data_IF_059372506940
#
_entry.id   IF_059372506940
#
_cell.length_a   1.000
_cell.length_b   1.000
_cell.length_c   1.000
_cell.angle_alpha   90.00
_cell.angle_beta   90.00
_cell.angle_gamma   90.00
#
_symmetry.space_group_name_H-M   'P 1'
#
loop_
_entity.id
_entity.type
_entity.pdbx_description
1 polymer ?
#
# COMPACT_ATOMS: atom_id res chain seq x y z
N UNK A 1 -24.26 -1.22 6.13
CA UNK A 1 -23.46 -2.69 5.74
C UNK A 1 -22.06 -1.64 5.29
N UNK A 2 -21.39 -2.03 6.36
CA UNK A 2 -20.08 -2.26 6.16
C UNK A 2 -18.91 -2.83 5.90
N UNK A 3 -18.55 -3.30 4.64
CA UNK A 3 -17.78 -4.20 3.94
C UNK A 3 -16.02 -4.19 4.21
N UNK A 4 -15.75 -4.94 5.19
CA UNK A 4 -14.74 -5.37 5.84
C UNK A 4 -13.88 -6.62 4.96
N UNK A 5 -13.00 -5.64 4.53
CA UNK A 5 -11.79 -6.31 3.85
C UNK A 5 -10.64 -5.00 3.94
N UNK A 6 -9.06 -5.47 4.73
CA UNK A 6 -7.94 -4.17 4.14
C UNK A 6 -7.76 -3.49 2.36
N UNK A 7 -9.00 -2.59 2.94
CA UNK A 7 -8.56 -1.66 1.42
C UNK A 7 -7.82 -0.51 1.35
N UNK A 8 -6.86 -0.41 2.29
CA UNK A 8 -5.94 0.61 1.79
C UNK A 8 -4.67 0.04 1.92
N UNK A 9 -3.61 0.48 1.02
CA UNK A 9 -2.32 0.24 1.04
C UNK A 9 -1.33 0.84 2.01
N UNK A 10 -1.92 2.65 2.08
CA UNK A 10 -1.42 3.42 2.91
C UNK A 10 -2.71 4.43 3.43
N UNK A 11 -2.10 4.60 5.03
CA UNK A 11 -3.03 5.42 5.32
C UNK A 11 -1.83 6.54 6.34
N UNK A 12 -2.35 7.62 6.23
CA UNK A 12 -1.42 8.70 7.11
C UNK A 12 -2.42 9.47 7.33
N UNK A 13 -2.06 10.15 8.88
CA UNK A 13 -2.41 10.97 9.28
C UNK A 13 -1.76 12.01 9.60
N UNK A 14 -2.33 13.73 9.20
CA UNK A 14 -1.84 14.83 9.27
C UNK A 14 -2.76 16.03 10.16
N UNK A 15 -2.32 16.81 10.86
CA UNK A 15 -3.19 17.50 12.29
C UNK A 15 -2.98 17.44 13.30
N UNK A 16 -3.28 18.68 14.08
CA UNK A 16 -3.59 18.74 15.37
C UNK A 16 -4.31 17.84 16.32
N UNK A 17 -3.79 17.26 17.81
CA UNK A 17 -4.35 16.35 18.72
C UNK A 17 -6.07 16.80 19.04
N UNK A 18 -5.92 18.64 18.94
CA UNK A 18 -7.16 18.86 19.16
C UNK A 18 -7.57 18.98 18.31
N UNK A 19 -7.75 18.67 16.49
CA UNK A 19 -8.21 19.17 15.44
C UNK A 19 -8.68 17.88 15.32
N UNK A 20 -9.30 17.57 14.40
CA UNK A 20 -9.93 16.66 13.18
C UNK A 20 -8.59 16.35 12.58
N UNK A 21 -8.33 15.06 12.52
CA UNK A 21 -6.95 14.90 11.24
C UNK A 21 -7.54 14.82 10.06
N UNK A 22 -6.07 15.32 9.52
CA UNK A 22 -6.58 15.24 8.13
C UNK A 22 -6.20 13.84 7.80
N UNK A 23 -6.92 12.74 6.51
CA UNK A 23 -5.97 11.65 6.20
C UNK A 23 -5.92 11.13 4.96
N UNK A 24 -4.82 10.44 4.68
CA UNK A 24 -4.61 10.40 3.04
C UNK A 24 -4.44 8.75 3.20
N UNK A 25 -4.93 8.39 2.12
CA UNK A 25 -4.89 7.02 1.53
C UNK A 25 -5.04 7.05 0.00
N UNK A 26 -3.89 5.78 0.05
CA UNK A 26 -4.21 4.41 -1.03
C UNK A 26 -4.76 3.50 -1.14
N UNK A 27 -5.83 3.46 -1.51
CA UNK A 27 -6.72 1.93 -1.73
C UNK A 27 -5.84 1.39 -2.77
N UNK A 28 -5.95 -0.40 -2.10
CA UNK A 28 -5.54 -1.65 -2.71
C UNK A 28 -5.74 -1.50 -4.55
N UNK A 29 -7.36 -1.12 -4.39
CA UNK A 29 -7.94 -0.73 -5.74
C UNK A 29 -7.37 0.01 -6.64
N UNK A 30 -7.30 1.17 -6.29
CA UNK A 30 -6.37 2.18 -6.42
C UNK A 30 -4.66 1.70 -6.71
N UNK A 31 -4.22 1.40 -6.35
CA UNK A 31 -2.92 1.02 -6.55
C UNK A 31 -2.55 -0.13 -7.61
N UNK A 32 -3.59 -0.80 -7.49
CA UNK A 32 -3.65 -1.98 -9.07
C UNK A 32 -4.00 -1.76 -10.20
N UNK A 33 -4.47 -0.56 -9.95
CA UNK A 33 -5.48 0.26 -11.30
C UNK A 33 -3.82 0.87 -11.69
N UNK A 34 -3.26 1.97 -10.84
CA UNK A 34 -2.39 2.95 -11.31
C UNK A 34 -0.84 1.62 -11.92
N UNK A 35 -1.09 0.39 -11.04
CA UNK A 35 0.13 0.07 -11.03
C UNK A 35 0.14 -0.91 -12.78
N UNK A 36 -0.86 -1.00 -13.43
CA UNK A 36 -0.96 -1.56 -14.44
C UNK A 36 -1.46 -3.08 -14.68
N UNK A 37 -1.48 -3.76 -13.02
CA UNK A 37 -1.90 -5.21 -12.74
C UNK A 37 -2.76 -5.62 -13.97
N UNK A 38 -3.75 -5.04 -13.37
CA UNK A 38 -5.21 -5.23 -14.35
C UNK A 38 -4.95 -5.68 -15.44
N UNK A 39 -4.08 -4.25 -16.05
CA UNK A 39 -4.62 -4.42 -17.77
C UNK A 39 -3.53 -5.36 -18.56
N UNK A 40 -2.12 -5.63 -17.36
CA UNK A 40 -1.53 -6.80 -18.01
C UNK A 40 -1.77 -8.09 -18.17
N UNK A 41 -2.65 -8.39 -16.67
CA UNK A 41 -3.69 -9.65 -16.48
C UNK A 41 -4.63 -9.64 -18.23
N UNK A 42 -5.17 -8.56 -18.41
CA UNK A 42 -6.56 -8.39 -19.53
C UNK A 42 -5.30 -8.90 -21.12
N UNK A 43 -4.66 -8.54 -20.92
CA UNK A 43 -3.31 -8.02 -22.14
C UNK A 43 -3.07 -9.70 -22.44
N UNK A 44 -2.28 -10.21 -20.83
CA UNK A 44 -1.79 -11.39 -21.06
C UNK A 44 -2.73 -12.74 -21.72
N UNK A 45 -4.28 -12.43 -21.09
CA UNK A 45 -5.32 -13.27 -21.10
C UNK A 45 -5.76 -12.99 -22.69
N UNK A 46 -5.61 -12.12 -23.67
CA UNK A 46 -5.90 -12.05 -24.68
C UNK A 46 -5.01 -12.23 -25.46
N UNK A 47 -3.51 -12.18 -25.38
CA UNK A 47 -2.50 -12.87 -26.32
C UNK A 47 -2.74 -14.71 -25.89
N UNK A 48 -2.84 -14.72 -24.74
CA UNK A 48 -3.02 -16.39 -24.79
C UNK A 48 -3.90 -16.97 -25.27
N UNK A 49 -5.14 -16.03 -25.46
CA UNK A 49 -6.82 -16.32 -26.24
C UNK A 49 -6.02 -16.35 -27.96
N UNK A 50 -5.42 -15.51 -28.61
CA UNK A 50 -4.94 -15.60 -29.99
C UNK A 50 -3.78 -16.75 -30.29
N UNK A 51 -3.09 -17.25 -29.61
CA UNK A 51 -2.06 -18.40 -29.64
C UNK A 51 -2.65 -19.74 -28.54
N UNK A 52 -3.63 -20.21 -28.88
CA UNK A 52 -3.98 -21.17 -28.27
C UNK A 52 -3.34 -22.24 -28.24
N UNK A 53 -2.85 -22.97 -29.08
CA UNK A 53 -2.11 -23.70 -29.23
C UNK A 53 -0.75 -23.55 -28.80
N UNK A 54 0.10 -22.66 -28.96
CA UNK A 54 1.21 -22.45 -28.33
C UNK A 54 1.31 -22.57 -26.78
N UNK A 55 0.03 -21.66 -26.35
CA UNK A 55 -0.31 -21.98 -24.74
C UNK A 55 -0.50 -23.45 -24.27
N UNK A 56 -1.36 -23.92 -25.20
CA UNK A 56 -1.26 -25.32 -24.63
C UNK A 56 -0.05 -26.39 -24.54
N UNK A 57 0.64 -25.95 -25.48
CA UNK A 57 2.51 -26.65 -25.26
C UNK A 57 2.78 -26.08 -24.05
N UNK A 58 2.83 -24.85 -23.94
CA UNK A 58 3.67 -24.43 -22.83
C UNK A 58 2.43 -24.34 -21.45
N UNK A 59 1.09 -24.77 -21.39
CA UNK A 59 0.39 -25.43 -20.08
C UNK A 59 0.98 -26.78 -19.81
N UNK A 60 1.19 -27.65 -20.82
CA UNK A 60 1.61 -29.02 -20.54
C UNK A 60 3.12 -29.38 -20.60
N UNK A 61 3.62 -28.31 -20.51
CA UNK A 61 5.37 -27.86 -19.83
C UNK A 61 5.66 -28.68 -18.72
N UNK A 62 6.49 -30.09 -18.11
CA UNK A 62 6.59 -30.56 -17.11
C UNK A 62 7.00 -29.71 -16.59
N UNK A 63 7.21 -30.46 -14.87
CA UNK A 63 8.20 -29.52 -14.16
C UNK A 63 9.68 -29.89 -13.93
N UNK A 64 10.68 -29.29 -14.04
CA UNK A 64 12.04 -29.42 -13.84
C UNK A 64 12.35 -29.51 -12.65
N UNK A 65 11.47 -29.04 -11.11
CA UNK A 65 11.62 -29.53 -9.87
C UNK A 65 11.16 -30.57 -9.80
N UNK A 66 12.15 -31.79 -9.55
CA UNK A 66 11.62 -32.97 -9.38
C UNK A 66 13.20 -34.08 -8.87
N UNK A 67 13.01 -34.67 -8.02
CA UNK A 67 14.01 -35.64 -7.48
C UNK A 67 14.52 -36.92 -8.23
N UNK A 68 13.49 -36.72 -9.16
CA UNK A 68 13.89 -38.01 -10.20
C UNK A 68 14.34 -37.77 -11.40
N UNK A 69 15.94 -38.68 -11.64
CA UNK A 69 16.80 -38.34 -13.24
C UNK A 69 15.44 -38.55 -14.25
N UNK A 70 15.07 -39.56 -14.86
CA UNK A 70 13.92 -39.73 -15.46
C UNK A 70 12.76 -38.72 -15.74
N UNK A 71 12.15 -38.29 -14.64
CA UNK A 71 11.70 -36.71 -14.64
C UNK A 71 11.74 -35.53 -15.37
N UNK A 72 13.26 -35.48 -14.90
CA UNK A 72 13.96 -34.46 -14.97
C UNK A 72 14.00 -34.65 -16.81
N UNK A 73 14.72 -35.74 -17.10
CA UNK A 73 15.23 -35.91 -18.46
C UNK A 73 14.06 -35.82 -19.80
N UNK A 74 12.97 -36.10 -19.24
CA UNK A 74 11.74 -36.60 -19.80
C UNK A 74 11.30 -34.83 -19.92
N UNK A 75 11.28 -34.15 -18.66
CA UNK A 75 10.68 -32.37 -18.77
C UNK A 75 11.60 -31.95 -19.91
N UNK A 76 12.99 -32.16 -19.58
CA UNK A 76 14.43 -31.61 -20.41
C UNK A 76 13.82 -31.56 -21.94
N UNK A 77 13.73 -33.15 -22.14
CA UNK A 77 13.32 -33.69 -23.69
C UNK A 77 12.44 -32.68 -24.13
N UNK A 78 10.79 -32.66 -23.62
CA UNK A 78 9.57 -32.20 -23.71
C UNK A 78 10.29 -30.45 -24.08
N UNK A 79 10.73 -30.19 -22.87
CA UNK A 79 11.15 -28.36 -23.91
C UNK A 79 12.06 -28.09 -24.71
N UNK A 80 13.16 -28.86 -24.76
CA UNK A 80 13.99 -28.73 -26.12
C UNK A 80 13.26 -29.34 -27.12
N UNK A 81 12.79 -30.20 -27.63
CA UNK A 81 11.33 -30.19 -28.48
C UNK A 81 10.61 -28.91 -29.14
N UNK A 82 10.18 -28.32 -27.79
CA UNK A 82 8.98 -27.78 -28.19
C UNK A 82 9.51 -26.01 -27.66
N UNK A 83 10.71 -26.25 -28.19
CA UNK A 83 12.00 -24.80 -27.76
C UNK A 83 11.43 -23.89 -28.37
N UNK A 84 11.23 -24.13 -29.88
CA UNK A 84 10.97 -22.90 -30.93
C UNK A 84 9.74 -22.84 -30.83
N UNK A 85 8.69 -23.29 -30.22
CA UNK A 85 7.24 -23.00 -30.35
C UNK A 85 7.16 -22.01 -29.04
N UNK A 86 7.70 -22.43 -27.87
CA UNK A 86 8.06 -21.68 -26.48
C UNK A 86 8.69 -20.31 -26.86
N UNK A 87 9.62 -20.47 -27.36
CA UNK A 87 10.20 -18.82 -27.89
C UNK A 87 9.62 -18.13 -28.72
N UNK A 88 9.38 -18.39 -29.63
CA UNK A 88 8.05 -17.74 -30.57
C UNK A 88 7.11 -17.24 -29.74
N UNK A 89 6.03 -18.23 -29.16
CA UNK A 89 5.42 -17.39 -28.43
C UNK A 89 5.62 -16.46 -26.85
N UNK A 90 7.07 -16.20 -26.26
CA UNK A 90 7.60 -15.04 -26.03
C UNK A 90 8.37 -14.17 -26.91
N UNK A 91 8.80 -14.07 -28.08
CA UNK A 91 9.43 -13.64 -28.58
C UNK A 91 8.84 -12.80 -29.52
N UNK A 92 7.81 -13.07 -30.23
CA UNK A 92 6.80 -12.77 -31.07
C UNK A 92 6.36 -11.26 -30.73
N UNK A 93 7.06 -10.54 -31.61
CA UNK A 93 6.79 -8.93 -31.33
C UNK A 93 7.64 -8.63 -30.46
N UNK A 94 8.08 -9.09 -29.63
CA UNK A 94 8.50 -8.58 -28.29
C UNK A 94 7.24 -8.32 -27.10
N UNK A 95 6.17 -8.51 -27.52
CA UNK A 95 5.16 -8.69 -26.88
C UNK A 95 5.40 -8.70 -25.47
N UNK A 96 5.69 -9.81 -25.06
CA UNK A 96 5.83 -9.82 -23.30
C UNK A 96 6.73 -9.02 -22.74
N UNK A 97 7.72 -8.45 -23.81
CA UNK A 97 9.19 -7.59 -23.23
C UNK A 97 8.46 -6.10 -23.24
N UNK A 98 7.75 -5.92 -24.09
CA UNK A 98 6.79 -4.21 -24.21
C UNK A 98 6.07 -4.66 -22.89
N UNK A 99 5.55 -5.34 -22.59
CA UNK A 99 4.44 -5.32 -21.67
C UNK A 99 4.80 -5.19 -20.54
N UNK A 100 6.35 -5.78 -20.49
CA UNK A 100 7.10 -5.81 -18.64
C UNK A 100 8.01 -5.14 -18.47
N UNK A 101 8.25 -4.31 -19.68
CA UNK A 101 8.73 -2.90 -19.68
C UNK A 101 7.41 -1.55 -19.10
N UNK A 102 6.70 -1.86 -19.75
CA UNK A 102 5.17 -0.96 -19.43
C UNK A 102 4.90 -1.17 -17.99
N UNK A 103 4.85 -2.47 -17.59
CA UNK A 103 4.49 -2.85 -16.02
C UNK A 103 5.82 -2.17 -15.42
N UNK A 104 6.77 -1.99 -15.76
CA UNK A 104 8.16 -0.91 -15.06
C UNK A 104 7.20 0.11 -14.49
N UNK A 105 7.47 0.99 -16.17
CA UNK A 105 7.06 1.82 -15.85
C UNK A 105 6.07 2.40 -14.83
N UNK A 106 4.86 2.02 -14.85
CA UNK A 106 3.58 1.87 -14.51
C UNK A 106 3.87 1.53 -13.01
N UNK A 107 4.41 0.43 -12.58
CA UNK A 107 4.87 0.64 -10.83
C UNK A 107 5.56 1.93 -10.23
N UNK A 108 6.61 2.53 -11.26
CA UNK A 108 7.31 3.41 -10.69
C UNK A 108 6.24 4.74 -10.80
N UNK A 109 5.33 4.94 -11.35
CA UNK A 109 4.61 5.91 -11.63
C UNK A 109 3.65 5.68 -10.31
N UNK A 110 3.23 4.77 -10.14
CA UNK A 110 2.44 4.25 -9.10
C UNK A 110 2.86 4.94 -7.82
N UNK A 111 4.47 4.24 -7.45
CA UNK A 111 4.97 4.46 -6.31
C UNK A 111 5.22 6.17 -6.63
N UNK A 112 6.09 7.12 -7.41
CA UNK A 112 5.89 8.74 -7.32
C UNK A 112 4.61 9.20 -7.02
N UNK A 113 3.24 8.72 -7.58
CA UNK A 113 2.03 9.38 -7.43
C UNK A 113 1.66 8.52 -5.41
N UNK A 114 2.06 7.76 -5.19
CA UNK A 114 1.78 7.69 -3.94
C UNK A 114 2.74 8.36 -2.76
N UNK A 115 4.30 8.74 -3.31
CA UNK A 115 5.12 9.67 -2.44
C UNK A 115 4.42 10.83 -2.59
N UNK A 116 3.60 11.67 -3.89
CA UNK A 116 2.99 12.85 -3.87
C UNK A 116 1.89 13.24 -3.16
N UNK A 117 1.18 12.01 -3.04
CA UNK A 117 -0.18 11.28 -2.07
C UNK A 117 0.21 12.00 -0.62
N UNK A 118 1.31 10.80 0.00
CA UNK A 118 2.29 11.33 1.59
C UNK A 118 2.52 12.55 1.83
N UNK A 119 3.22 13.34 0.78
CA UNK A 119 4.06 14.69 1.08
C UNK A 119 3.48 15.58 0.59
N UNK A 120 3.51 15.98 -0.77
CA UNK A 120 2.51 17.37 -1.32
C UNK A 120 2.58 17.21 -3.11
N UNK A 121 1.64 17.55 -3.86
CA UNK A 121 1.31 17.10 -5.32
C UNK A 121 1.09 16.36 -6.01
N UNK A 122 0.15 15.84 -4.81
CA UNK A 122 -0.42 14.80 -5.70
C UNK A 122 -1.91 15.23 -6.43
N UNK A 123 -2.17 14.67 -7.39
CA UNK A 123 -3.63 14.46 -8.46
C UNK A 123 -5.20 14.09 -7.78
N UNK A 124 -4.84 13.56 -6.86
CA UNK A 124 -6.14 12.89 -5.75
C UNK A 124 -6.44 14.40 -5.13
N UNK A 125 -5.41 15.14 -4.54
CA UNK A 125 -5.52 16.05 -3.63
C UNK A 125 -5.27 17.71 -4.03
N UNK A 126 -5.02 17.85 -5.49
CA UNK A 126 -5.34 18.77 -6.14
C UNK A 126 -6.89 19.46 -5.89
N UNK A 127 -6.55 20.81 -5.43
CA UNK A 127 -7.77 21.55 -5.37
C UNK A 127 -8.52 21.96 -6.37
N UNK A 128 -7.84 22.42 -7.65
CA UNK A 128 -7.80 22.70 -8.50
C UNK A 128 -9.25 21.38 -9.32
N UNK A 129 -9.19 20.44 -9.04
CA UNK A 129 -9.80 19.43 -9.43
C UNK A 129 -11.13 19.01 -9.08
N UNK A 130 -11.27 19.93 -7.37
CA UNK A 130 -12.26 19.56 -6.85
C UNK A 130 -13.59 20.83 -6.76
N UNK A 131 -13.38 21.45 -8.05
CA UNK A 131 -14.50 22.60 -7.94
C UNK A 131 -15.33 21.23 -9.04
N UNK A 132 -16.69 21.97 -7.81
CA UNK A 132 -18.36 21.38 -7.62
C UNK A 132 -18.34 20.12 -7.15
N UNK A 133 -19.52 19.75 -5.98
CA UNK A 133 -20.57 19.98 -5.82
C UNK A 133 -20.86 20.63 -4.32
N UNK A 134 -21.06 21.00 -3.91
CA UNK A 134 -21.61 21.11 -2.23
C UNK A 134 -22.97 20.60 -2.48
N UNK A 135 -22.80 19.18 -2.40
CA UNK A 135 -24.38 18.29 -1.86
C UNK A 135 -24.24 18.44 -0.06
N UNK A 136 -25.22 19.14 0.36
CA UNK A 136 -26.24 19.51 1.50
C UNK A 136 -26.05 18.20 2.85
N UNK A 137 -25.78 17.25 2.04
CA UNK A 137 -25.91 16.04 3.33
C UNK A 137 -25.18 16.14 4.22
N UNK A 138 -24.92 15.97 5.44
CA UNK A 138 -24.28 15.77 7.03
C UNK A 138 -22.99 14.59 7.15
N UNK A 139 -22.66 13.93 5.44
CA UNK A 139 -22.48 12.63 5.37
C UNK A 139 -20.77 13.13 5.99
N UNK A 140 -19.94 12.02 6.86
CA UNK A 140 -18.98 12.59 7.26
C UNK A 140 -17.73 12.36 5.77
N UNK A 141 -17.16 14.44 5.89
CA UNK A 141 -16.30 14.88 5.10
C UNK A 141 -14.73 14.62 5.07
N UNK A 142 -14.04 13.61 4.53
CA UNK A 142 -12.34 13.73 5.00
C UNK A 142 -12.16 15.50 4.89
N UNK A 143 -10.83 15.56 5.65
CA UNK A 143 -10.72 17.09 5.78
C UNK A 143 -9.86 17.54 4.38
N UNK A 144 -9.95 18.88 3.24
CA UNK A 144 -9.60 19.27 2.08
C UNK A 144 -7.78 18.84 2.69
N UNK A 145 -7.36 18.49 1.48
CA UNK A 145 -6.12 18.37 1.19
C UNK A 145 -4.75 19.49 1.54
N UNK A 146 -3.96 19.35 2.06
CA UNK A 146 -3.01 20.43 2.65
C UNK A 146 -2.08 21.40 1.56
N UNK A 147 -2.46 20.54 0.17
CA UNK A 147 -1.97 20.81 -0.66
C UNK A 147 -1.74 22.43 -1.93
N UNK A 148 -2.26 23.29 -1.21
CA UNK A 148 -2.14 24.32 -1.68
C UNK A 148 -0.53 25.28 -1.71
N UNK A 149 -0.42 26.34 -2.18
CA UNK A 149 0.76 26.65 -2.93
C UNK A 149 1.95 27.09 -1.65
N UNK A 150 1.18 27.97 -0.51
CA UNK A 150 1.74 27.69 1.15
C UNK A 150 2.61 26.50 1.12
N UNK A 151 1.90 25.67 1.45
CA UNK A 151 2.19 24.55 2.14
C UNK A 151 2.99 23.82 1.33
N UNK A 152 3.20 23.47 -0.01
CA UNK A 152 4.26 23.14 -0.85
C UNK A 152 5.61 23.60 -0.57
N UNK A 153 5.78 24.54 0.16
CA UNK A 153 6.83 25.33 0.73
C UNK A 153 7.24 25.05 2.11
N UNK A 154 6.69 24.32 2.58
CA UNK A 154 6.80 23.53 4.00
C UNK A 154 7.68 22.62 4.38
N UNK A 155 8.73 22.05 5.12
CA UNK A 155 9.50 21.44 5.61
C UNK A 155 8.43 19.84 5.40
N UNK A 156 8.87 18.61 5.46
CA UNK A 156 7.59 17.75 5.44
C UNK A 156 8.02 16.38 5.81
N UNK A 157 7.86 15.99 7.45
CA UNK A 157 8.18 15.15 8.16
C UNK A 157 7.57 13.77 8.01
N UNK A 158 7.46 12.64 7.51
CA UNK A 158 6.71 11.56 7.18
C UNK A 158 7.43 10.78 8.44
N UNK A 159 6.73 10.54 9.42
CA UNK A 159 6.76 9.27 10.24
C UNK A 159 6.10 7.76 9.59
N UNK A 160 6.64 7.31 9.69
CA UNK A 160 6.75 6.13 8.27
C UNK A 160 6.47 4.49 9.93
N UNK A 161 5.74 4.20 9.96
CA UNK A 161 5.62 2.46 10.64
C UNK A 161 7.04 1.48 10.13
N UNK A 162 7.96 1.23 10.92
CA UNK A 162 9.08 0.34 10.70
C UNK A 162 8.61 -1.06 9.95
N UNK A 163 6.85 -1.41 10.13
CA UNK A 163 6.76 -3.19 9.96
C UNK A 163 7.39 -3.85 10.46
N UNK A 164 7.60 -3.66 11.91
CA UNK A 164 8.87 -5.34 12.20
C UNK A 164 8.08 -6.12 12.43
N UNK A 165 6.68 -6.30 12.67
CA UNK A 165 6.32 -7.44 11.96
C UNK A 165 5.62 -8.39 10.76
N UNK A 166 6.52 -9.21 10.91
CA UNK A 166 6.69 -9.95 9.45
C UNK A 166 5.34 -10.68 8.63
N UNK A 167 6.15 -11.20 7.60
CA UNK A 167 4.95 -11.64 6.29
C UNK A 167 3.71 -12.69 7.23
N UNK A 168 2.80 -11.99 7.53
CA UNK A 168 1.40 -12.77 7.76
C UNK A 168 1.21 -13.74 6.54
N UNK A 169 1.34 -14.75 7.26
CA UNK A 169 1.12 -15.95 6.01
C UNK A 169 -0.02 -15.92 5.32
N UNK A 170 -0.17 -16.14 3.98
CA UNK A 170 -1.36 -16.02 3.24
C UNK A 170 -1.92 -14.78 2.36
N UNK A 171 -1.28 -13.62 2.79
CA UNK A 171 -1.89 -12.67 2.02
C UNK A 171 -0.76 -11.91 1.28
N UNK A 172 -0.77 -11.68 -0.09
CA UNK A 172 0.68 -10.79 -1.05
C UNK A 172 0.78 -9.72 -0.03
N UNK A 173 1.86 -9.78 0.50
CA UNK A 173 2.37 -8.59 1.62
C UNK A 173 1.99 -6.91 0.42
N UNK A 174 1.34 -5.98 1.09
CA UNK A 174 1.41 -4.88 0.62
C UNK A 174 3.04 -4.06 0.33
N UNK A 175 3.16 -3.83 -1.11
CA UNK A 175 4.55 -3.60 -1.18
C UNK A 175 5.76 -2.61 -0.30
N UNK A 176 5.14 -2.95 1.08
CA UNK A 176 5.97 -1.72 1.92
C UNK A 176 7.49 -1.49 2.20
N UNK A 177 7.76 -2.47 1.87
CA UNK A 177 9.24 -2.66 1.40
C UNK A 177 9.57 -1.11 0.39
N UNK A 178 8.80 -2.20 -0.70
CA UNK A 178 9.46 -0.78 -1.85
C UNK A 178 9.04 0.72 -1.92
N UNK A 179 7.84 0.45 -1.42
CA UNK A 179 7.39 2.32 -1.30
C UNK A 179 7.97 3.00 -0.19
N UNK A 180 8.56 2.07 1.36
CA UNK A 180 10.10 3.04 1.77
C UNK A 180 10.92 3.33 1.23
N UNK A 181 11.87 2.28 0.28
CA UNK A 181 12.88 2.70 -0.53
C UNK A 181 12.79 3.63 -1.24
N UNK A 182 11.62 3.67 -2.34
CA UNK A 182 11.48 4.37 -2.92
C UNK A 182 11.08 6.18 -2.78
N UNK A 183 10.45 6.34 -1.14
CA UNK A 183 10.11 7.38 0.05
C UNK A 183 11.40 7.84 -0.33
N UNK A 184 12.15 7.33 0.86
CA UNK A 184 13.48 7.50 1.13
C UNK A 184 14.58 8.24 -0.20
N UNK A 185 14.04 7.22 -1.19
CA UNK A 185 14.82 7.87 -2.63
C UNK A 185 13.96 9.17 -3.11
N UNK A 186 12.63 9.38 -3.21
CA UNK A 186 12.39 10.54 -3.40
C UNK A 186 12.36 11.83 -2.56
N UNK A 187 12.32 11.59 -0.97
CA UNK A 187 12.84 12.81 0.01
C UNK A 187 14.50 13.17 -0.57
N UNK A 188 15.16 12.07 -1.03
CA UNK A 188 17.02 12.42 -1.27
C UNK A 188 16.87 13.06 -2.59
N UNK A 189 15.88 12.89 -3.36
CA UNK A 189 16.14 13.41 -5.11
C UNK A 189 14.85 14.52 -5.42
N UNK A 190 14.33 14.69 -4.64
CA UNK A 190 13.17 15.60 -4.45
C UNK A 190 14.25 17.04 -4.49
N UNK A 191 14.49 17.66 -5.43
CA UNK A 191 14.94 18.63 -5.79
C UNK A 191 13.92 20.00 -5.53
N UNK A 192 13.51 19.89 -4.42
CA UNK A 192 12.63 21.24 -3.61
C UNK A 192 13.43 22.03 -3.29
N UNK A 193 13.36 23.40 -2.84
CA UNK A 193 13.91 24.26 -1.71
C UNK A 193 13.71 23.85 -0.40
N UNK A 194 12.74 23.02 -0.49
CA UNK A 194 12.58 22.48 0.96
C UNK A 194 12.67 20.71 1.15
N UNK A 195 13.03 20.98 2.51
CA UNK A 195 13.63 19.17 2.97
C UNK A 195 12.80 18.60 3.71
N UNK A 196 12.53 17.24 3.07
CA UNK A 196 12.17 16.13 3.55
C UNK A 196 12.13 14.97 3.99
N UNK A 197 11.62 14.77 4.81
CA UNK A 197 12.86 13.54 6.28
C UNK A 197 11.53 12.25 5.59
N UNK A 198 12.03 11.29 6.00
CA UNK A 198 11.47 10.03 6.56
C UNK A 198 12.04 9.36 7.78
N UNK A 199 11.15 9.68 8.74
CA UNK A 199 11.38 8.77 9.63
C UNK A 199 10.38 7.67 10.71
N UNK A 200 11.40 6.39 11.15
CA UNK A 200 11.57 5.19 11.03
C UNK A 200 10.57 5.44 12.18
N UNK A 201 9.31 4.88 12.89
CA UNK A 201 8.87 4.63 14.04
C UNK A 201 8.47 3.33 14.19
N UNK A 202 8.84 2.85 15.54
CA UNK A 202 7.97 1.34 15.92
C UNK A 202 6.72 1.50 16.08
N UNK A 203 6.22 0.35 15.36
CA UNK A 203 4.52 0.25 15.70
C UNK A 203 3.72 -0.37 16.70
N UNK A 204 4.43 -1.06 17.39
CA UNK A 204 4.50 -1.61 18.61
C UNK A 204 3.03 -0.91 19.18
N UNK A 205 1.96 -2.09 19.56
CA UNK A 205 1.13 -1.61 19.82
C UNK A 205 0.12 -0.42 19.26
N UNK A 206 0.23 0.20 17.97
CA UNK A 206 -0.26 1.66 17.42
C UNK A 206 -1.50 0.99 16.98
N UNK A 207 -1.70 -0.49 16.30
CA UNK A 207 -3.10 -1.01 16.00
C UNK A 207 -4.14 -1.31 17.22
N UNK A 208 -3.94 -0.89 18.75
CA UNK A 208 -4.66 -1.78 19.26
C UNK A 208 -4.15 -0.23 21.03
N UNK A 209 -3.54 0.59 20.92
CA UNK A 209 -3.99 2.15 21.61
C UNK A 209 -5.07 2.76 21.31
N UNK A 210 -6.10 3.15 22.43
CA UNK A 210 -6.77 4.46 21.40
C UNK A 210 -6.54 5.59 21.65
N UNK A 211 -5.98 6.58 20.71
CA UNK A 211 -5.52 8.22 20.42
C UNK A 211 -6.17 8.67 21.32
N UNK A 212 -7.42 8.34 21.37
CA UNK A 212 -8.56 9.73 22.47
C UNK A 212 -7.79 9.42 23.70
N UNK A 213 -8.01 7.92 24.61
CA UNK A 213 -7.79 7.18 25.71
C UNK A 213 -6.01 7.13 25.85
N UNK A 214 -5.39 6.76 25.13
CA UNK A 214 -3.70 6.40 25.27
C UNK A 214 -3.43 5.23 25.95
N UNK A 215 -4.46 4.20 26.10
CA UNK A 215 -4.83 3.38 26.85
C UNK A 215 -5.02 2.06 25.67
N UNK A 216 -4.42 0.93 25.94
CA UNK A 216 -5.02 -0.44 25.30
C UNK A 216 -6.43 -0.68 25.86
N UNK A 217 -7.48 -0.30 25.66
CA UNK A 217 -8.97 -0.49 25.90
C UNK A 217 -9.79 -0.77 24.20
N UNK A 218 -9.09 -1.04 23.12
CA UNK A 218 -9.68 -1.53 22.06
C UNK A 218 -9.93 -2.90 21.80
N UNK A 219 -10.65 -3.46 21.61
CA UNK A 219 -11.03 -4.66 21.07
C UNK A 219 -12.19 -4.50 19.18
N UNK A 220 -11.73 -5.71 18.88
CA UNK A 220 -12.64 -6.12 17.33
C UNK A 220 -13.94 -5.38 17.83
N UNK A 221 -14.64 -5.26 16.74
CA UNK A 221 -16.22 -5.12 16.89
C UNK A 221 -16.61 -6.57 16.09
N UNK A 222 -17.83 -6.79 16.53
CA UNK A 222 -18.40 -8.01 16.00
C UNK A 222 -19.43 -7.33 15.09
N UNK A 223 -19.51 -8.70 14.13
CA UNK A 223 -20.85 -8.39 12.95
C UNK A 223 -22.14 -9.11 13.67
N UNK A 224 -23.32 -8.96 13.65
CA UNK A 224 -24.72 -9.47 14.06
C UNK A 224 -24.20 -11.27 13.89
N UNK A 225 -23.70 -11.85 13.60
CA UNK A 225 -23.15 -13.45 14.14
C UNK A 225 -21.79 -13.58 14.75
N UNK A 226 -21.75 -12.74 15.35
CA UNK A 226 -20.82 -12.45 16.90
C UNK A 226 -19.20 -12.43 15.84
N UNK A 227 -18.37 -12.46 14.44
CA UNK A 227 -17.59 -12.61 13.68
C UNK A 227 -16.80 -11.06 14.32
N UNK A 228 -15.49 -11.32 14.24
CA UNK A 228 -14.71 -10.10 14.14
C UNK A 228 -14.71 -9.68 12.64
N UNK A 229 -14.73 -8.00 13.06
CA UNK A 229 -14.61 -7.09 12.04
C UNK A 229 -13.09 -6.78 12.11
N UNK A 230 -12.50 -7.52 11.74
CA UNK A 230 -10.78 -7.19 11.62
C UNK A 230 -10.25 -6.04 11.61
N UNK A 231 -11.15 -4.64 10.43
CA UNK A 231 -10.72 -3.75 10.39
C UNK A 231 -11.12 -2.99 10.97
N UNK A 232 -11.99 -2.81 11.54
CA UNK A 232 -12.77 -2.43 13.04
C UNK A 232 -12.62 -2.25 14.58
N UNK A 233 -12.60 -1.38 15.38
CA UNK A 233 -12.06 -1.50 16.88
C UNK A 233 -12.58 -0.37 17.53
N UNK A 234 -13.31 -1.12 18.54
CA UNK A 234 -14.62 -0.29 19.01
C UNK A 234 -13.40 -0.25 20.44
N UNK A 235 -13.11 1.46 20.95
CA UNK A 235 -12.38 1.11 22.37
C UNK A 235 -13.57 1.44 23.65
N UNK A 236 -13.39 0.24 24.41
CA UNK A 236 -14.20 0.18 25.79
C UNK A 236 -14.36 1.40 26.60
N UNK A 237 -12.93 2.33 26.81
CA UNK A 237 -13.60 3.50 27.62
C UNK A 237 -14.16 4.97 27.23
N UNK A 238 -14.28 5.28 25.70
CA UNK A 238 -14.51 6.36 24.88
C UNK A 238 -15.77 5.84 23.84
N UNK A 239 -16.07 4.75 24.21
CA UNK A 239 -16.94 4.30 23.12
C UNK A 239 -16.86 4.53 21.06
N UNK A 240 -15.70 5.29 21.39
CA UNK A 240 -15.47 5.62 19.55
C UNK A 240 -15.14 4.51 19.01
N UNK A 241 -15.61 3.57 17.91
CA UNK A 241 -15.07 3.04 16.90
C UNK A 241 -13.99 3.97 15.96
N UNK A 242 -12.91 2.67 15.97
CA UNK A 242 -12.19 3.01 15.03
C UNK A 242 -11.74 2.63 13.71
N UNK A 243 -11.19 2.83 11.96
CA UNK A 243 -10.58 1.80 11.59
C UNK A 243 -9.22 1.52 12.20
N UNK A 244 -8.91 0.72 12.27
CA UNK A 244 -7.62 -0.24 12.77
C UNK A 244 -6.58 0.42 12.37
N UNK A 245 -5.85 0.97 10.45
CA UNK A 245 -5.02 1.66 9.78
C UNK A 245 -5.28 3.11 10.30
N UNK A 246 -6.00 3.98 10.56
CA UNK A 246 -6.73 5.15 10.86
C UNK A 246 -5.94 5.79 12.47
N UNK A 247 -6.57 4.31 13.39
CA UNK A 247 -5.88 4.79 14.34
C UNK A 247 -3.69 4.43 14.70
N UNK A 248 -3.76 3.23 13.95
CA UNK A 248 -2.04 2.69 13.85
C UNK A 248 -1.59 4.62 13.23
N UNK A 249 -2.16 5.42 12.42
CA UNK A 249 -1.43 6.19 11.15
C UNK A 249 -1.12 7.42 12.74
N UNK A 250 -2.47 7.38 13.59
CA UNK A 250 -2.60 8.45 14.36
C UNK A 250 -1.69 8.46 15.45
N UNK A 251 -1.25 6.66 15.73
CA UNK A 251 -0.47 6.83 17.06
C UNK A 251 0.84 6.67 16.42
N UNK A 252 1.27 5.95 15.53
CA UNK A 252 2.54 6.92 14.64
C UNK A 252 2.93 8.06 15.09
N UNK A 253 2.38 8.77 14.46
CA UNK A 253 2.46 10.52 14.79
C UNK A 253 2.60 10.62 16.03
N UNK A 254 1.56 10.35 17.00
CA UNK A 254 2.11 10.64 18.58
C UNK A 254 2.95 10.22 19.21
N UNK A 255 3.86 9.00 19.02
CA UNK A 255 4.74 8.66 19.24
C UNK A 255 5.95 9.17 18.40
N UNK A 256 5.92 9.85 17.27
CA UNK A 256 6.99 10.37 16.63
C UNK A 256 6.93 12.18 17.35
N UNK A 257 5.99 12.34 17.22
CA UNK A 257 6.32 13.61 17.95
C UNK A 257 6.30 13.86 19.79
N UNK A 258 6.42 12.73 20.34
CA UNK A 258 6.89 12.13 21.34
C UNK A 258 8.23 12.09 21.78
N UNK A 259 8.54 11.43 21.05
CA UNK A 259 10.54 11.08 20.91
C UNK A 259 10.88 12.14 20.37
N UNK A 260 10.41 13.31 19.44
CA UNK A 260 11.08 14.67 19.00
C UNK A 260 11.28 15.50 20.89
N UNK A 261 10.19 15.36 21.34
CA UNK A 261 10.40 16.30 22.26
C UNK A 261 10.95 15.62 23.48
N UNK A 262 11.34 14.15 23.82
CA UNK A 262 11.81 13.31 24.76
C UNK A 262 13.13 12.89 24.66
N UNK A 263 13.90 13.25 23.73
CA UNK A 263 15.64 12.88 23.07
C UNK A 263 15.13 11.11 22.67
N UNK A 264 14.25 11.17 21.91
CA UNK A 264 13.72 10.23 21.22
C UNK A 264 13.48 8.75 21.98
N UNK A 265 13.13 8.74 23.43
CA UNK A 265 12.20 8.20 24.44
C UNK A 265 10.93 7.53 23.72
N UNK A 266 9.94 6.90 23.58
CA UNK A 266 8.85 6.20 23.50
C UNK A 266 7.86 6.44 24.70
N UNK A 267 6.31 6.56 24.21
CA UNK A 267 5.87 6.85 25.63
C UNK A 267 5.65 5.19 25.89
N UNK A 268 4.87 5.27 27.69
CA UNK A 268 5.24 4.43 28.63
C UNK A 268 4.51 3.14 28.02
N UNK A 269 3.05 3.68 27.26
CA UNK A 269 2.20 2.46 26.96
C UNK A 269 2.84 1.93 24.90
N UNK A 270 3.36 2.56 24.88
CA UNK A 270 4.47 2.08 23.21
C UNK A 270 5.51 1.15 23.54
N UNK A 271 6.23 1.46 24.94
CA UNK A 271 7.42 0.53 24.83
C UNK A 271 7.22 -0.63 25.00
N UNK A 272 8.28 -1.71 24.24
CA UNK A 272 8.43 -3.36 24.37
C UNK A 272 9.03 -3.28 25.94
N UNK A 273 8.48 -3.98 26.76
CA UNK A 273 8.65 -4.67 27.56
C UNK A 273 9.41 -5.71 27.60
#
# INVERSE_FOLDING_TARGET
MIQAGLRDVFVAADGNHLERHRIRTTTTAEYYQFSGFKKATITRGKIGRGNAEERAIISATPSLKTSSLDLFNAAAIYIFNNFANIALYYDRDLKFNKLKFRNCIKKQQTLSEISKRLITGSRKYDPTRHMVIEDSNKKWKQLSPRDGPEESNKPVVLAFGAAIFGNLRGNVPAPTKVVKDYLIKFARERNTKVPTYVVMVDEYLTSQICPRCQTRTTSNEKNSSSLKIHPVLKCSTCDTRWNRDHMASMNIRSVFLYMAQNNNNHPEAFRRT
#
